data_IF_276428206476
#
_entry.id   IF_276428206476
#
_cell.length_a   1.000
_cell.length_b   1.000
_cell.length_c   1.000
_cell.angle_alpha   90.00
_cell.angle_beta   90.00
_cell.angle_gamma   90.00
#
_symmetry.space_group_name_H-M   'P 1'
#
loop_
_entity.id
_entity.type
_entity.pdbx_description
1 polymer ?
#
# COMPACT_ATOMS: atom_id res chain seq x y z
N UNK A 1 1.58 -8.94 27.77
CA UNK A 1 2.32 -7.93 27.00
C UNK A 1 1.62 -7.91 26.59
N UNK A 2 1.55 -6.53 25.76
CA UNK A 2 0.76 -6.09 24.46
C UNK A 2 1.23 -6.57 23.26
N UNK A 3 0.44 -6.90 22.35
CA UNK A 3 0.91 -7.03 21.14
C UNK A 3 0.50 -6.42 20.00
N UNK A 4 0.91 -5.22 19.14
CA UNK A 4 0.54 -4.52 18.13
C UNK A 4 0.73 -5.42 16.90
N UNK A 5 -0.07 -5.41 15.75
CA UNK A 5 0.18 -5.75 14.26
C UNK A 5 0.53 -4.30 13.57
N UNK A 6 1.29 -4.29 12.65
CA UNK A 6 1.08 -3.29 11.65
C UNK A 6 1.27 -3.86 10.50
N UNK A 7 0.30 -3.22 9.67
CA UNK A 7 0.27 -3.75 8.23
C UNK A 7 1.12 -2.95 7.19
N UNK A 8 1.47 -3.16 6.22
CA UNK A 8 2.19 -2.36 5.05
C UNK A 8 1.54 -2.31 4.34
N UNK A 9 2.18 -0.92 3.62
CA UNK A 9 1.36 -0.49 2.08
C UNK A 9 1.90 -0.99 1.24
N UNK A 10 1.62 -0.67 -0.22
CA UNK A 10 2.28 -0.92 -1.53
C UNK A 10 3.80 -0.71 -1.43
N UNK A 11 4.46 -1.50 -1.87
CA UNK A 11 5.99 -1.90 -1.97
C UNK A 11 6.87 -2.55 -1.15
N UNK A 12 5.60 -3.37 -0.28
CA UNK A 12 5.93 -4.96 0.21
C UNK A 12 6.01 -5.87 -0.51
N UNK A 13 5.56 -6.25 -1.49
CA UNK A 13 5.00 -6.99 -2.56
C UNK A 13 6.27 -7.83 -2.79
N UNK A 14 5.95 -9.35 -3.00
CA UNK A 14 7.50 -9.78 -3.40
C UNK A 14 7.09 -11.26 -4.37
N UNK A 15 7.26 -11.80 -5.34
CA UNK A 15 6.73 -13.19 -5.45
C UNK A 15 7.03 -14.21 -5.10
N UNK A 16 5.99 -14.79 -4.92
CA UNK A 16 5.95 -15.68 -3.70
C UNK A 16 5.78 -15.56 -2.47
N UNK A 17 4.83 -14.30 -2.38
CA UNK A 17 4.46 -14.10 -0.64
C UNK A 17 2.86 -15.06 -0.49
N UNK A 18 4.09 -15.51 0.39
CA UNK A 18 2.59 -16.45 1.32
C UNK A 18 2.16 -18.08 0.27
N UNK A 19 2.92 -18.26 -0.09
CA UNK A 19 2.84 -19.65 -0.92
C UNK A 19 3.32 -20.44 0.27
N UNK A 20 4.32 -20.12 1.10
CA UNK A 20 4.54 -21.38 2.28
C UNK A 20 3.34 -21.44 3.34
N UNK A 21 3.22 -20.02 4.05
CA UNK A 21 1.62 -20.10 4.31
C UNK A 21 0.25 -20.80 4.06
N UNK A 22 0.12 -20.90 2.23
CA UNK A 22 -0.56 -21.57 2.02
C UNK A 22 -0.56 -23.18 2.02
N UNK A 23 0.52 -23.73 1.66
CA UNK A 23 1.40 -24.93 2.16
C UNK A 23 1.53 -25.68 3.55
N UNK A 24 1.45 -24.35 4.29
CA UNK A 24 1.61 -24.93 5.85
C UNK A 24 -0.14 -24.73 6.25
N UNK A 25 -0.97 -23.97 5.94
CA UNK A 25 -2.02 -23.78 7.12
C UNK A 25 -3.41 -24.08 6.48
N UNK A 26 -4.32 -24.76 6.82
CA UNK A 26 -5.34 -25.10 6.32
C UNK A 26 -6.53 -24.10 5.76
N UNK A 27 -6.23 -22.83 7.15
CA UNK A 27 -7.06 -22.00 7.08
C UNK A 27 -6.49 -20.67 6.16
N UNK A 28 -5.24 -20.95 5.93
CA UNK A 28 -4.92 -20.11 4.88
C UNK A 28 -5.14 -20.25 3.57
N UNK A 29 -5.19 -21.52 3.19
CA UNK A 29 -6.22 -22.38 2.07
C UNK A 29 -7.15 -21.35 1.58
N UNK A 30 -8.24 -21.49 2.05
CA UNK A 30 -9.59 -20.82 2.14
C UNK A 30 -9.29 -19.02 1.52
N UNK A 31 -8.42 -17.98 2.18
CA UNK A 31 -8.56 -17.18 1.85
C UNK A 31 -7.58 -17.09 0.22
N UNK A 32 -6.82 -17.76 0.11
CA UNK A 32 -6.40 -17.65 -1.18
C UNK A 32 -7.17 -18.63 -2.21
N UNK A 33 -8.08 -19.88 -1.61
CA UNK A 33 -8.72 -20.26 -2.79
C UNK A 33 -9.80 -19.42 -3.61
N UNK A 34 -10.53 -18.58 -2.21
CA UNK A 34 -11.21 -17.41 -2.40
C UNK A 34 -10.93 -16.50 -3.55
N UNK A 35 -9.42 -15.74 -3.87
CA UNK A 35 -8.87 -15.22 -4.38
C UNK A 35 -8.60 -15.14 -5.71
N UNK A 36 -8.92 -14.37 -6.77
CA UNK A 36 -8.56 -14.62 -8.24
C UNK A 36 -7.30 -14.41 -8.47
N UNK A 37 -6.60 -13.82 -7.90
CA UNK A 37 -5.08 -13.40 -8.05
C UNK A 37 -4.21 -14.54 -7.56
N UNK A 38 -4.40 -15.36 -7.21
CA UNK A 38 -3.53 -16.04 -6.00
C UNK A 38 -2.34 -16.63 -6.85
N UNK A 39 -2.26 -16.91 -8.11
CA UNK A 39 -1.11 -17.32 -9.05
C UNK A 39 -0.33 -15.67 -9.07
N UNK A 40 -0.71 -14.62 -9.09
CA UNK A 40 0.15 -13.67 -9.23
C UNK A 40 0.56 -13.36 -7.89
N UNK A 41 0.09 -13.51 -6.70
CA UNK A 41 1.27 -13.20 -5.33
C UNK A 41 2.40 -14.52 -5.61
N UNK A 42 2.08 -15.98 -6.02
CA UNK A 42 2.22 -17.14 -5.73
C UNK A 42 3.75 -17.30 -7.13
N UNK A 43 3.09 -16.75 -8.40
CA UNK A 43 3.87 -16.97 -9.69
C UNK A 43 5.01 -16.07 -10.11
N UNK A 44 3.80 -14.78 -9.99
CA UNK A 44 4.00 -13.41 -10.36
C UNK A 44 3.43 -13.44 -12.11
N UNK A 45 4.24 -13.31 -13.33
CA UNK A 45 5.28 -12.54 -12.95
C UNK A 45 5.47 -11.38 -12.10
N UNK A 46 6.96 -10.55 -11.81
CA UNK A 46 6.94 -9.18 -11.04
C UNK A 46 5.88 -8.50 -11.45
N UNK A 47 6.35 -7.51 -12.82
CA UNK A 47 5.64 -6.74 -13.16
C UNK A 47 4.16 -6.82 -13.24
N UNK A 48 3.51 -7.47 -13.10
CA UNK A 48 1.85 -7.93 -12.79
C UNK A 48 1.69 -7.58 -10.97
N UNK A 49 2.58 -8.01 -10.68
CA UNK A 49 2.24 -8.25 -9.15
C UNK A 49 2.94 -6.54 -8.58
N UNK A 50 3.37 -6.07 -9.29
CA UNK A 50 4.04 -4.20 -9.03
C UNK A 50 3.16 -3.58 -9.73
N UNK A 51 1.82 -3.78 -10.58
CA UNK A 51 1.19 -3.04 -11.04
C UNK A 51 0.02 -2.82 -10.18
N UNK A 52 -0.32 -2.03 -9.57
CA UNK A 52 -1.42 -1.15 -8.69
C UNK A 52 -2.72 -2.32 -8.55
N UNK A 53 -2.95 -2.33 -9.72
CA UNK A 53 -4.68 -2.97 -9.89
C UNK A 53 -4.39 -3.98 -9.17
N UNK A 54 -3.32 -4.91 -9.62
CA UNK A 54 -3.22 -6.53 -8.63
C UNK A 54 -2.30 -6.33 -7.05
N UNK A 55 -1.59 -5.23 -7.01
CA UNK A 55 -0.79 -5.35 -5.67
C UNK A 55 -1.36 -5.02 -4.52
N UNK A 56 -2.83 -4.57 -4.44
CA UNK A 56 -3.16 -3.82 -3.53
C UNK A 56 -4.16 -5.10 -2.87
N UNK A 57 -4.67 -6.13 -3.57
CA UNK A 57 -5.71 -7.27 -3.17
C UNK A 57 -4.64 -8.08 -2.68
N UNK A 58 -3.18 -8.49 -3.97
CA UNK A 58 -2.42 -9.44 -3.23
C UNK A 58 -1.91 -9.14 -1.94
N UNK A 59 -1.35 -7.61 -1.67
CA UNK A 59 -1.17 -7.22 -0.43
C UNK A 59 -1.96 -7.81 0.74
N UNK A 60 -3.22 -7.66 0.93
CA UNK A 60 -4.46 -7.10 1.83
C UNK A 60 -4.52 -9.00 2.01
N UNK A 61 -4.82 -9.89 1.12
CA UNK A 61 -4.64 -11.08 0.88
C UNK A 61 -3.69 -11.98 1.47
N UNK A 62 -2.54 -11.55 1.50
CA UNK A 62 -1.09 -12.16 1.92
C UNK A 62 -1.29 -11.45 3.48
N UNK A 63 -1.15 -10.25 3.42
CA UNK A 63 -1.06 -9.92 4.54
C UNK A 63 -2.26 -10.56 5.98
N UNK A 64 -3.53 -10.87 5.62
CA UNK A 64 -4.74 -11.63 6.44
C UNK A 64 -4.70 -12.78 6.59
N UNK A 65 -4.10 -13.33 5.43
CA UNK A 65 -3.39 -15.00 5.61
C UNK A 65 -2.07 -14.99 7.22
N UNK A 66 -1.22 -13.99 6.73
CA UNK A 66 -0.06 -14.52 7.68
C UNK A 66 -1.06 -13.91 9.35
N UNK A 67 -1.59 -12.99 9.04
CA UNK A 67 -2.33 -12.57 10.61
C UNK A 67 -3.71 -14.12 11.21
N UNK A 68 -4.33 -14.79 10.23
CA UNK A 68 -4.47 -16.05 10.22
C UNK A 68 -3.24 -17.20 10.47
N UNK A 69 -2.78 -17.07 9.91
CA UNK A 69 -1.52 -18.54 10.58
C UNK A 69 -1.29 -17.80 12.23
N UNK A 70 -0.45 -16.04 12.45
CA UNK A 70 0.02 -16.60 14.01
C UNK A 70 -1.28 -16.54 14.78
N UNK A 71 -2.77 -16.32 14.48
CA UNK A 71 -3.54 -16.73 15.01
C UNK A 71 -3.92 -18.12 15.51
N UNK A 72 -3.48 -19.23 14.72
CA UNK A 72 -3.47 -20.23 15.13
C UNK A 72 -2.69 -20.95 15.46
N UNK A 73 -1.26 -20.26 15.88
CA UNK A 73 0.10 -20.24 16.75
C UNK A 73 -0.05 -19.67 18.16
N UNK A 74 -1.64 -18.79 18.50
CA UNK A 74 -2.23 -18.28 19.55
C UNK A 74 -1.58 -16.95 19.52
N UNK A 75 -0.81 -16.64 18.64
CA UNK A 75 -0.63 -15.20 18.71
C UNK A 75 -1.73 -14.28 18.26
N UNK A 76 -2.37 -13.15 19.01
CA UNK A 76 -3.10 -11.99 18.62
C UNK A 76 -2.88 -11.01 18.98
N UNK A 77 -3.21 -9.48 17.93
CA UNK A 77 -2.81 -8.36 18.80
C UNK A 77 -3.99 -7.75 19.03
N UNK A 78 -3.61 -6.84 19.96
CA UNK A 78 -4.34 -6.28 21.16
C UNK A 78 -5.02 -4.65 19.97
N UNK A 79 -4.24 -4.78 19.28
CA UNK A 79 -4.10 -3.20 18.37
C UNK A 79 -3.58 -3.66 16.79
N UNK A 80 -4.01 -2.69 15.91
CA UNK A 80 -3.73 -3.05 14.54
C UNK A 80 -3.74 -2.11 13.95
N UNK A 81 -2.46 -1.00 13.25
CA UNK A 81 -2.23 -0.08 12.34
C UNK A 81 -1.99 -0.51 11.54
N UNK A 82 -2.07 0.33 10.09
CA UNK A 82 -1.53 -0.28 8.61
C UNK A 82 -1.77 1.77 7.85
N UNK A 83 -0.36 1.06 7.16
CA UNK A 83 0.04 2.48 5.89
C UNK A 83 -0.87 2.21 4.62
N UNK A 84 -1.70 2.76 4.56
CA UNK A 84 -2.09 3.29 3.31
C UNK A 84 -3.20 1.85 2.69
N UNK A 85 -2.75 0.88 2.26
CA UNK A 85 -3.16 -0.06 2.05
C UNK A 85 -3.35 -1.30 3.04
N UNK A 86 -2.81 -1.05 4.32
CA UNK A 86 -2.56 -1.49 5.61
C UNK A 86 -3.77 -1.44 6.32
N UNK A 87 -4.35 0.47 6.38
CA UNK A 87 -5.44 0.22 6.94
C UNK A 87 -6.39 -0.40 6.76
N UNK A 88 -6.88 -0.74 5.46
CA UNK A 88 -8.00 -1.54 4.81
C UNK A 88 -7.86 -3.29 5.35
N UNK A 89 -6.93 -3.28 6.02
CA UNK A 89 -5.92 -4.85 6.13
C UNK A 89 -6.16 -4.94 7.51
N UNK A 90 -5.60 -3.98 8.49
CA UNK A 90 -5.84 -3.39 9.91
C UNK A 90 -7.60 -3.56 10.66
N UNK A 91 -8.38 -2.83 9.48
CA UNK A 91 -9.70 -2.69 9.67
C UNK A 91 -10.31 -3.86 9.43
N UNK A 92 -9.92 -4.62 8.34
CA UNK A 92 -10.37 -6.45 8.21
C UNK A 92 -9.98 -7.14 9.61
N UNK A 93 -8.86 -7.22 10.04
CA UNK A 93 -8.56 -7.45 10.81
C UNK A 93 -9.35 -7.31 12.52
N UNK A 94 -9.76 -6.39 12.20
CA UNK A 94 -10.48 -6.08 13.32
C UNK A 94 -11.91 -6.10 13.17
N UNK A 95 -12.31 -6.53 12.19
CA UNK A 95 -13.76 -7.06 12.14
C UNK A 95 -15.18 -6.09 11.57
N UNK A 96 -14.03 -4.90 10.90
CA UNK A 96 -15.12 -3.90 10.74
C UNK A 96 -15.42 -4.39 8.78
N UNK A 97 -14.43 -4.92 8.51
CA UNK A 97 -14.84 -5.44 7.28
C UNK A 97 -14.93 -7.16 6.93
N UNK A 98 -15.95 -7.74 5.86
CA UNK A 98 -15.58 -9.26 6.11
C UNK A 98 -14.44 -9.06 4.68
N UNK A 99 -13.72 -10.13 4.81
CA UNK A 99 -13.10 -10.70 4.07
C UNK A 99 -13.56 -10.70 2.80
N UNK A 100 -14.46 -10.93 2.14
CA UNK A 100 -15.36 -10.86 0.76
C UNK A 100 -15.52 -9.07 0.54
N UNK A 101 -15.73 -8.42 1.55
CA UNK A 101 -16.10 -7.06 0.98
C UNK A 101 -14.35 -6.05 1.21
N UNK A 102 -13.62 -6.33 1.89
CA UNK A 102 -12.37 -5.71 2.02
C UNK A 102 -11.93 -6.56 0.71
N UNK A 103 -11.63 -7.54 0.24
CA UNK A 103 -10.73 -7.83 -1.03
C UNK A 103 -11.76 -7.27 -2.19
N UNK A 104 -12.95 -6.68 -2.19
CA UNK A 104 -13.68 -5.85 -2.99
C UNK A 104 -13.51 -4.43 -3.47
N UNK A 105 -13.11 -3.80 -2.17
CA UNK A 105 -13.40 -2.33 -1.67
C UNK A 105 -11.68 -2.10 -2.12
N UNK A 106 -10.88 -2.90 -1.65
CA UNK A 106 -9.51 -2.91 -2.26
C UNK A 106 -9.15 -2.70 -4.01
N UNK A 107 -10.08 -3.95 -4.37
CA UNK A 107 -9.33 -3.97 -5.94
C UNK A 107 -10.59 -3.01 -6.51
N UNK A 108 -11.25 -2.65 -6.13
CA UNK A 108 -11.61 -1.44 -6.50
C UNK A 108 -10.96 -0.26 -6.55
N UNK A 109 -10.41 -0.12 -5.21
CA UNK A 109 -9.70 1.42 -4.94
C UNK A 109 -8.13 0.88 -5.92
N UNK A 110 -7.23 -0.30 -6.21
CA UNK A 110 -6.58 -0.38 -7.04
C UNK A 110 -6.56 -0.15 -8.42
N UNK A 111 -7.88 -0.13 -8.78
CA UNK A 111 -8.53 -0.37 -10.36
C UNK A 111 -8.71 1.67 -10.62
N UNK A 112 -9.23 2.55 -9.28
CA UNK A 112 -8.82 3.47 -8.97
C UNK A 112 -8.32 4.38 -9.47
N UNK A 113 -7.46 3.89 -8.80
CA UNK A 113 -5.62 4.50 -8.51
C UNK A 113 -4.75 4.34 -9.70
N UNK A 114 -4.76 3.07 -10.47
CA UNK A 114 -4.52 2.69 -11.96
C UNK A 114 -4.53 3.62 -12.88
N UNK A 115 -5.86 3.98 -12.48
CA UNK A 115 -6.64 4.80 -14.28
C UNK A 115 -6.93 6.13 -13.75
N UNK A 116 -6.32 6.63 -12.48
CA UNK A 116 -6.48 8.38 -12.21
C UNK A 116 -5.93 9.08 -13.21
N UNK A 117 -4.72 8.44 -13.63
CA UNK A 117 -3.76 9.52 -14.66
C UNK A 117 -3.24 8.97 -15.74
N UNK A 118 -2.54 9.19 -16.50
CA UNK A 118 -2.13 8.62 -17.63
C UNK A 118 -1.00 8.38 -17.44
N UNK A 119 -0.08 6.75 -17.06
CA UNK A 119 0.62 6.46 -16.99
C UNK A 119 2.04 7.54 -17.39
N UNK A 120 3.04 7.92 -16.39
CA UNK A 120 4.45 8.76 -16.77
C UNK A 120 4.13 10.14 -16.37
N UNK A 121 2.72 10.96 -16.65
CA UNK A 121 2.36 12.04 -16.59
C UNK A 121 2.43 12.53 -14.86
N UNK A 122 2.40 11.47 -13.79
CA UNK A 122 3.06 11.81 -12.33
C UNK A 122 3.74 11.19 -11.58
N UNK A 123 4.07 11.28 -10.19
CA UNK A 123 5.03 10.95 -10.22
C UNK A 123 4.54 10.90 -8.40
N UNK A 124 5.24 9.99 -7.73
CA UNK A 124 4.77 10.40 -6.30
C UNK A 124 6.35 10.71 -5.58
N UNK A 125 6.75 11.08 -4.75
CA UNK A 125 8.38 11.43 -4.26
C UNK A 125 8.28 11.27 -2.63
N UNK A 126 8.99 10.50 -1.93
CA UNK A 126 9.17 10.57 -0.33
C UNK A 126 9.83 11.69 -0.41
N UNK A 127 9.80 12.61 0.76
CA UNK A 127 10.81 13.49 1.21
C UNK A 127 11.29 13.15 2.37
N UNK A 128 12.55 12.86 2.71
CA UNK A 128 12.68 12.40 3.74
C UNK A 128 12.97 14.15 4.48
N UNK A 129 12.95 14.13 6.06
CA UNK A 129 13.94 15.75 6.33
C UNK A 129 12.79 17.19 5.59
N UNK A 130 13.26 17.94 6.32
CA UNK A 130 12.35 19.36 5.73
C UNK A 130 11.14 19.67 6.65
N UNK A 131 11.06 20.80 6.64
CA UNK A 131 9.19 21.35 7.31
C UNK A 131 8.89 21.15 6.13
N UNK A 132 7.15 20.73 6.87
CA UNK A 132 6.11 20.63 6.00
C UNK A 132 5.69 21.68 5.34
N UNK A 133 5.81 22.99 6.54
CA UNK A 133 5.16 24.49 5.67
C UNK A 133 5.77 24.49 4.73
N UNK A 134 7.29 24.52 5.04
CA UNK A 134 7.87 24.72 3.46
C UNK A 134 8.05 23.81 2.20
N UNK A 135 7.33 22.78 2.57
CA UNK A 135 7.30 21.62 1.60
C UNK A 135 6.22 21.71 0.90
N UNK A 136 5.02 22.26 1.47
CA UNK A 136 4.00 22.94 1.58
C UNK A 136 3.67 24.29 0.39
N UNK A 137 4.68 25.01 0.79
CA UNK A 137 4.76 26.57 0.27
C UNK A 137 5.22 26.05 -1.34
N UNK A 138 6.58 25.12 -1.25
CA UNK A 138 7.32 24.72 -2.63
C UNK A 138 5.93 24.09 -3.24
N UNK A 139 5.58 23.05 -2.85
CA UNK A 139 3.98 22.27 -4.04
C UNK A 139 3.28 23.67 -4.21
N UNK A 140 2.72 24.74 -3.66
CA UNK A 140 2.06 25.48 -3.89
C UNK A 140 2.73 26.36 -5.43
N UNK A 141 3.97 26.74 -5.22
CA UNK A 141 4.46 27.89 -6.06
C UNK A 141 4.89 26.85 -7.21
N UNK A 142 5.20 25.54 -7.09
CA UNK A 142 5.58 24.51 -9.25
C UNK A 142 4.22 24.64 -9.13
N UNK A 143 2.55 24.71 -8.72
CA UNK A 143 1.83 23.98 -9.17
C UNK A 143 0.80 25.27 -10.21
N UNK A 144 0.27 25.10 -10.70
CA UNK A 144 -0.50 26.06 -12.18
C UNK A 144 -1.16 25.03 -11.94
N UNK A 145 -2.82 25.83 -12.95
CA UNK A 145 -4.56 25.75 -12.83
C UNK A 145 -4.45 24.24 -13.64
N UNK A 146 -2.99 23.68 -14.74
CA UNK A 146 -2.87 22.43 -15.06
C UNK A 146 -2.20 21.22 -14.72
N UNK A 147 -1.07 21.63 -14.08
CA UNK A 147 -0.12 20.66 -13.46
C UNK A 147 -0.04 21.17 -11.99
N UNK A 148 -0.70 20.34 -11.23
CA UNK A 148 -0.59 20.07 -10.01
C UNK A 148 0.47 19.24 -8.92
N UNK A 149 0.68 19.82 -8.01
CA UNK A 149 1.76 19.27 -7.12
C UNK A 149 1.37 19.75 -5.53
N UNK A 150 0.82 18.43 -4.69
CA UNK A 150 0.25 18.11 -3.02
C UNK A 150 0.99 17.24 -2.52
N UNK A 151 1.04 17.44 -1.06
CA UNK A 151 1.78 16.78 -0.18
C UNK A 151 0.35 15.61 -0.28
N UNK A 152 0.66 14.62 -0.56
CA UNK A 152 -0.12 13.46 -0.75
C UNK A 152 -0.02 12.39 0.56
N UNK A 153 0.91 12.59 1.45
CA UNK A 153 0.80 11.64 2.63
C UNK A 153 1.14 12.43 3.78
N UNK A 154 1.44 12.33 4.82
CA UNK A 154 2.19 12.14 6.10
C UNK A 154 2.61 11.47 6.94
N UNK A 155 3.38 10.89 6.80
CA UNK A 155 3.36 9.06 7.43
C UNK A 155 4.27 9.49 8.76
N UNK A 156 5.03 9.85 8.97
CA UNK A 156 5.91 10.40 9.92
C UNK A 156 6.22 11.69 10.15
N UNK A 157 6.71 12.50 11.42
CA UNK A 157 7.62 13.38 11.49
C UNK A 157 9.10 13.28 10.78
N UNK A 158 9.44 14.14 9.63
CA UNK A 158 9.96 13.90 9.21
C UNK A 158 10.27 13.52 7.49
N UNK A 159 9.01 12.77 7.14
CA UNK A 159 8.29 12.08 6.23
C UNK A 159 7.05 12.29 5.77
N UNK A 160 7.41 12.98 4.61
CA UNK A 160 6.21 13.04 4.06
C UNK A 160 6.35 12.43 2.35
N UNK A 161 4.94 12.59 1.46
CA UNK A 161 4.92 11.82 0.26
C UNK A 161 4.48 13.28 -0.45
N UNK A 162 5.00 13.58 -1.65
CA UNK A 162 4.05 14.61 -2.54
C UNK A 162 4.03 13.85 -3.83
N UNK A 163 3.21 13.82 -4.51
CA UNK A 163 2.25 13.80 -5.55
C UNK A 163 1.80 14.94 -6.25
N UNK A 164 2.18 14.80 -7.95
CA UNK A 164 1.79 15.47 -8.94
C UNK A 164 2.41 15.34 -10.67
N UNK A 165 2.34 15.95 -10.83
CA UNK A 165 2.50 16.25 -12.67
C UNK A 165 3.82 16.02 -12.80
N UNK A 166 4.34 15.27 -14.04
CA UNK A 166 5.84 15.13 -13.84
C UNK A 166 6.55 16.86 -14.44
N UNK A 167 6.73 17.57 -13.14
CA UNK A 167 6.89 18.68 -13.46
C UNK A 167 8.35 19.05 -13.64
N UNK A 168 8.83 19.35 -14.61
CA UNK A 168 11.15 19.17 -14.96
C UNK A 168 11.35 20.47 -13.54
N UNK A 169 10.56 21.32 -13.15
CA UNK A 169 11.12 21.94 -12.22
C UNK A 169 11.14 21.19 -10.68
N UNK A 170 10.52 20.14 -10.16
CA UNK A 170 10.96 19.46 -9.07
C UNK A 170 12.10 18.47 -8.96
N UNK A 171 12.33 18.57 -10.28
CA UNK A 171 14.03 17.78 -10.00
C UNK A 171 15.02 18.96 -10.13
N UNK A 172 15.24 19.72 -9.69
CA UNK A 172 16.85 20.86 -9.96
C UNK A 172 17.20 20.36 -8.51
N UNK A 173 18.75 19.60 -8.80
CA UNK A 173 19.13 19.29 -7.82
C UNK A 173 19.48 19.90 -6.52
N UNK A 174 19.01 21.13 -6.48
CA UNK A 174 19.57 21.90 -5.48
C UNK A 174 18.66 22.35 -4.34
N UNK A 175 17.29 21.50 -4.43
CA UNK A 175 16.56 21.93 -3.91
C UNK A 175 15.43 20.81 -3.11
N UNK A 176 15.61 19.46 -4.08
CA UNK A 176 15.15 17.92 -2.95
C UNK A 176 16.50 17.41 -2.17
N UNK A 177 17.20 17.70 -0.77
CA UNK A 177 17.64 17.11 -0.21
C UNK A 177 16.97 15.62 0.06
N UNK A 178 17.65 14.61 -0.72
CA UNK A 178 17.20 13.21 -1.10
C UNK A 178 17.69 12.74 0.62
#
# INVERSE_FOLDING_TARGET
MKIGFLFPGQGAQCVGMGKDFYAAYPSVKAYYDAFPYRDVCFEGPKEKLDDTFYTQSCLLVTSLSIAQALKEEGIQADMAAGLSLGEYTALTYAGVFSFSDAVHIVSKRGELMANALEKGKTKMVAILGGDAQEIEQVCQTVSTPTEICTIANRNCPGQLVISGHTCKRLLHPRQILL
#
